data_IF_539911313564
#
_entry.id   IF_539911313564
#
_cell.length_a   1.000
_cell.length_b   1.000
_cell.length_c   1.000
_cell.angle_alpha   90.00
_cell.angle_beta   90.00
_cell.angle_gamma   90.00
#
_symmetry.space_group_name_H-M   'P 1'
#
loop_
_entity.id
_entity.type
_entity.pdbx_description
1 polymer ?
#
# COMPACT_ATOMS: atom_id res chain seq x y z
N UNK A 1 -13.08 -60.15 20.66
CA UNK A 1 -13.57 -62.04 20.66
C UNK A 1 -12.66 -62.78 21.47
N UNK A 2 -11.60 -61.94 22.24
CA UNK A 2 -11.07 -62.73 23.66
C UNK A 2 -12.11 -62.61 25.05
N UNK A 3 -12.59 -61.55 25.23
CA UNK A 3 -12.65 -61.32 26.18
C UNK A 3 -14.50 -62.25 26.40
N UNK A 4 -15.52 -62.40 25.11
CA UNK A 4 -16.12 -63.47 25.13
C UNK A 4 -16.18 -64.47 25.20
N UNK A 5 -14.80 -65.35 24.92
CA UNK A 5 -14.47 -66.23 25.33
C UNK A 5 -14.10 -66.95 27.01
N UNK A 6 -13.41 -65.60 27.46
CA UNK A 6 -13.33 -65.30 28.85
C UNK A 6 -14.57 -65.66 29.47
N UNK A 7 -15.71 -65.02 29.18
CA UNK A 7 -16.76 -64.35 30.12
C UNK A 7 -17.73 -66.03 30.13
N UNK A 8 -17.11 -66.70 28.83
CA UNK A 8 -18.22 -68.30 28.75
C UNK A 8 -17.69 -69.08 29.49
N UNK A 9 -16.45 -69.19 29.87
CA UNK A 9 -15.60 -69.87 30.49
C UNK A 9 -16.01 -70.04 31.90
N UNK A 10 -16.06 -68.80 32.20
CA UNK A 10 -16.40 -68.40 33.83
C UNK A 10 -17.76 -68.52 33.95
N UNK A 11 -19.05 -68.34 33.36
CA UNK A 11 -20.34 -68.93 33.45
C UNK A 11 -20.71 -70.44 33.23
N UNK A 12 -19.74 -70.96 32.36
CA UNK A 12 -19.84 -72.63 32.97
C UNK A 12 -19.41 -73.21 33.98
N UNK A 13 -18.56 -72.45 35.11
CA UNK A 13 -17.69 -72.95 35.88
C UNK A 13 -19.13 -72.58 36.84
N UNK A 14 -20.05 -71.49 36.91
CA UNK A 14 -20.79 -71.61 37.81
C UNK A 14 -22.17 -72.11 37.89
N UNK A 15 -22.69 -72.49 36.12
CA UNK A 15 -23.59 -73.34 36.00
C UNK A 15 -23.63 -74.65 36.54
N UNK A 16 -22.12 -75.18 36.75
CA UNK A 16 -22.07 -76.90 37.29
C UNK A 16 -21.98 -76.45 39.04
N UNK A 17 -22.37 -75.45 39.97
CA UNK A 17 -22.66 -75.74 41.21
C UNK A 17 -23.94 -75.20 41.96
N UNK A 18 -24.76 -74.34 40.23
CA UNK A 18 -26.12 -74.56 41.09
C UNK A 18 -27.19 -75.06 40.03
N UNK A 19 -28.12 -75.27 39.86
CA UNK A 19 -29.43 -75.88 39.06
C UNK A 19 -30.24 -75.09 38.30
N UNK A 20 -29.40 -73.79 37.66
CA UNK A 20 -30.12 -72.97 37.15
C UNK A 20 -30.19 -73.49 36.08
N UNK A 21 -31.39 -73.02 35.23
CA UNK A 21 -31.76 -73.92 33.97
C UNK A 21 -31.25 -73.33 32.67
N UNK A 22 -30.51 -74.00 31.78
CA UNK A 22 -29.70 -73.64 30.84
C UNK A 22 -30.64 -72.42 30.21
N UNK A 23 -31.94 -72.27 29.75
CA UNK A 23 -33.11 -71.33 29.40
C UNK A 23 -32.96 -69.93 30.07
N UNK A 24 -32.93 -70.24 31.52
CA UNK A 24 -32.17 -68.80 32.44
C UNK A 24 -31.14 -67.99 31.96
N UNK A 25 -29.91 -68.47 31.79
CA UNK A 25 -29.21 -68.27 31.12
C UNK A 25 -29.17 -67.43 30.11
N UNK A 26 -29.51 -68.49 28.97
CA UNK A 26 -29.56 -68.07 27.86
C UNK A 26 -30.59 -66.36 27.66
N UNK A 27 -31.65 -66.34 28.75
CA UNK A 27 -32.60 -65.21 28.72
C UNK A 27 -31.74 -63.84 29.39
N UNK A 28 -31.30 -64.27 30.77
CA UNK A 28 -29.93 -62.96 30.93
C UNK A 28 -28.67 -62.96 30.01
N UNK A 29 -28.52 -63.93 29.03
CA UNK A 29 -27.27 -62.68 28.27
C UNK A 29 -28.08 -62.57 26.83
N UNK A 30 -29.23 -62.67 26.47
CA UNK A 30 -30.11 -62.35 25.29
C UNK A 30 -30.47 -60.54 26.24
N UNK A 31 -31.02 -60.25 27.25
CA UNK A 31 -30.82 -58.99 28.14
C UNK A 31 -30.12 -58.18 28.14
N UNK A 32 -28.88 -58.65 28.97
CA UNK A 32 -27.55 -58.14 28.95
C UNK A 32 -26.90 -57.66 27.25
N UNK A 33 -27.51 -58.41 26.05
CA UNK A 33 -27.30 -58.26 24.66
C UNK A 33 -28.02 -56.60 24.37
N UNK A 34 -29.04 -56.94 24.58
CA UNK A 34 -30.25 -55.92 24.02
C UNK A 34 -29.85 -55.03 25.28
N UNK A 35 -29.69 -54.59 26.17
CA UNK A 35 -29.18 -53.65 26.96
C UNK A 35 -27.73 -53.03 26.76
N UNK A 36 -27.24 -53.62 26.16
CA UNK A 36 -25.64 -53.09 25.62
C UNK A 36 -25.48 -52.47 24.03
N UNK A 37 -27.14 -53.04 23.15
CA UNK A 37 -27.22 -52.09 22.09
C UNK A 37 -27.83 -51.15 22.24
N UNK A 38 -28.83 -51.14 23.53
CA UNK A 38 -29.76 -49.76 23.36
C UNK A 38 -28.46 -48.40 24.27
N UNK A 39 -27.87 -49.60 25.15
CA UNK A 39 -26.91 -47.78 25.73
C UNK A 39 -25.73 -47.85 24.14
N UNK A 40 -25.28 -48.34 23.92
CA UNK A 40 -24.40 -47.80 22.29
C UNK A 40 -25.34 -47.21 21.39
N UNK A 41 -26.43 -47.73 20.95
CA UNK A 41 -27.74 -46.53 20.44
C UNK A 41 -28.04 -45.52 20.71
N UNK A 42 -28.20 -45.35 21.70
CA UNK A 42 -28.46 -44.64 22.78
C UNK A 42 -27.04 -43.32 22.85
N UNK A 43 -25.91 -43.95 22.89
CA UNK A 43 -24.15 -43.04 22.96
C UNK A 43 -24.53 -42.89 21.55
N UNK A 44 -24.84 -43.02 20.51
CA UNK A 44 -24.54 -42.92 19.28
C UNK A 44 -25.36 -41.95 18.61
N UNK A 45 -26.71 -42.24 19.18
CA UNK A 45 -27.83 -40.92 19.34
C UNK A 45 -27.67 -39.43 19.86
N UNK A 46 -26.55 -39.71 20.79
CA UNK A 46 -26.16 -38.22 21.27
C UNK A 46 -24.84 -38.10 20.41
N UNK A 47 -24.07 -38.98 20.02
CA UNK A 47 -22.76 -38.38 19.36
C UNK A 47 -23.40 -37.54 18.58
N UNK A 48 -24.71 -38.12 17.40
CA UNK A 48 -25.16 -37.14 16.20
C UNK A 48 -25.76 -36.04 16.49
N UNK A 49 -26.16 -35.77 17.91
CA UNK A 49 -26.97 -34.73 18.37
C UNK A 49 -25.96 -33.65 18.81
N UNK A 50 -25.19 -34.05 19.42
CA UNK A 50 -23.39 -33.19 19.47
C UNK A 50 -23.07 -32.61 18.05
N UNK A 51 -22.89 -33.49 16.69
CA UNK A 51 -22.27 -33.17 16.12
C UNK A 51 -23.04 -32.32 15.70
N UNK A 52 -24.40 -31.87 15.43
CA UNK A 52 -25.04 -31.10 15.02
C UNK A 52 -25.00 -29.28 15.90
N UNK A 53 -24.53 -29.72 17.24
CA UNK A 53 -24.39 -28.31 17.87
C UNK A 53 -22.68 -27.91 17.29
N UNK A 54 -22.21 -28.60 16.57
CA UNK A 54 -20.63 -27.90 15.98
C UNK A 54 -20.93 -27.25 14.84
N UNK A 55 -21.96 -27.25 14.54
CA UNK A 55 -22.18 -27.29 12.45
C UNK A 55 -23.30 -25.29 12.36
N UNK A 56 -22.84 -24.54 13.34
CA UNK A 56 -23.46 -23.88 13.64
C UNK A 56 -22.47 -22.24 13.87
N UNK A 57 -20.80 -22.18 14.02
CA UNK A 57 -20.09 -21.38 13.53
C UNK A 57 -20.80 -20.25 12.60
N UNK A 58 -21.23 -19.52 12.64
CA UNK A 58 -21.98 -18.50 11.88
C UNK A 58 -21.44 -17.91 10.10
N UNK A 59 -21.23 -18.81 9.84
CA UNK A 59 -21.00 -18.28 8.53
C UNK A 59 -21.35 -17.61 7.67
N UNK A 60 -21.29 -16.24 8.64
CA UNK A 60 -21.46 -14.75 7.83
C UNK A 60 -20.87 -14.50 6.83
N UNK A 61 -21.32 -14.79 5.61
CA UNK A 61 -20.97 -13.95 4.38
C UNK A 61 -20.84 -12.27 5.08
N UNK A 62 -19.79 -11.95 4.52
CA UNK A 62 -19.43 -10.13 4.36
C UNK A 62 -19.42 -10.06 2.70
N UNK A 63 -20.61 -9.24 2.39
CA UNK A 63 -20.28 -8.48 1.53
C UNK A 63 -19.59 -7.10 1.06
N UNK A 64 -18.68 -6.68 0.09
CA UNK A 64 -17.97 -5.64 0.07
C UNK A 64 -18.29 -4.76 -1.29
N UNK A 65 -18.90 -3.75 -1.22
CA UNK A 65 -19.07 -2.82 -2.39
C UNK A 65 -17.92 -2.59 -3.18
N UNK A 66 -18.10 -2.77 -4.60
CA UNK A 66 -16.90 -1.70 -5.34
C UNK A 66 -17.12 -0.85 -6.24
N UNK A 67 -16.97 0.16 -5.61
CA UNK A 67 -17.23 1.74 -7.01
C UNK A 67 -15.98 1.74 -7.43
N UNK A 68 -16.04 1.64 -9.06
CA UNK A 68 -14.51 1.54 -9.95
C UNK A 68 -15.44 2.30 -11.19
N UNK A 69 -14.93 3.02 -11.98
CA UNK A 69 -15.22 3.51 -13.62
C UNK A 69 -15.45 2.25 -14.38
N UNK A 70 -16.71 1.20 -14.40
CA UNK A 70 -16.85 0.25 -14.99
C UNK A 70 -16.70 0.54 -16.51
N UNK A 71 -17.34 2.12 -16.93
CA UNK A 71 -17.65 2.33 -18.38
C UNK A 71 -17.17 3.71 -18.90
N UNK A 72 -17.16 3.97 -19.62
CA UNK A 72 -16.18 5.51 -20.41
C UNK A 72 -14.88 5.15 -20.52
N UNK A 73 -13.82 6.18 -20.57
CA UNK A 73 -12.90 6.71 -20.71
C UNK A 73 -11.70 5.88 -19.77
N UNK A 74 -12.24 5.69 -18.35
CA UNK A 74 -11.65 5.03 -17.58
C UNK A 74 -12.04 3.49 -17.30
N UNK A 75 -12.63 2.99 -18.07
CA UNK A 75 -13.13 2.05 -17.68
C UNK A 75 -11.72 0.63 -17.98
N UNK A 76 -10.75 0.65 -18.31
CA UNK A 76 -9.48 0.29 -18.17
C UNK A 76 -8.88 -0.32 -16.47
N UNK A 77 -8.92 1.34 -16.20
CA UNK A 77 -8.59 1.20 -14.57
C UNK A 77 -9.86 0.44 -13.93
N UNK A 78 -11.23 0.65 -14.18
CA UNK A 78 -12.02 -0.73 -13.39
C UNK A 78 -12.32 -1.54 -13.57
N UNK A 79 -12.11 -2.20 -14.80
CA UNK A 79 -11.67 -3.50 -15.51
C UNK A 79 -10.29 -4.02 -14.16
N UNK A 80 -9.45 -2.99 -14.20
CA UNK A 80 -8.13 -3.53 -13.85
C UNK A 80 -8.25 -3.96 -12.25
N UNK A 81 -9.10 -2.81 -11.47
CA UNK A 81 -9.44 -2.84 -10.19
C UNK A 81 -10.47 -4.12 -9.71
N UNK A 82 -10.88 -4.61 -10.21
CA UNK A 82 -12.13 -5.52 -9.90
C UNK A 82 -11.34 -6.95 -10.55
N UNK A 83 -10.36 -6.81 -11.28
CA UNK A 83 -9.61 -8.37 -11.90
C UNK A 83 -8.31 -8.01 -10.46
N UNK A 84 -8.11 -7.38 -9.92
CA UNK A 84 -7.20 -7.20 -8.94
C UNK A 84 -7.96 -7.54 -7.73
N UNK A 85 -9.48 -7.34 -7.73
CA UNK A 85 -9.77 -7.87 -6.20
C UNK A 85 -10.52 -9.44 -6.55
N UNK A 86 -10.15 -9.88 -7.56
CA UNK A 86 -10.45 -11.34 -7.90
C UNK A 86 -9.37 -12.15 -7.78
N UNK A 87 -8.30 -11.53 -7.76
CA UNK A 87 -6.77 -12.33 -7.28
C UNK A 87 -6.70 -12.13 -5.91
N UNK A 88 -7.38 -11.26 -5.19
CA UNK A 88 -7.02 -11.08 -4.05
C UNK A 88 -8.13 -12.17 -3.25
N UNK A 89 -9.61 -12.39 -3.99
CA UNK A 89 -10.37 -13.35 -3.58
C UNK A 89 -10.03 -14.81 -3.79
N UNK A 90 -8.75 -14.87 -4.81
CA UNK A 90 -8.51 -16.16 -4.92
C UNK A 90 -7.66 -16.34 -4.01
N UNK A 91 -6.42 -15.55 -3.58
CA UNK A 91 -5.36 -15.77 -2.25
C UNK A 91 -6.40 -16.09 -1.42
N UNK A 92 -7.39 -14.87 -0.66
CA UNK A 92 -8.35 -15.41 0.55
C UNK A 92 -9.02 -16.85 0.39
N UNK A 93 -9.41 -17.65 -0.65
CA UNK A 93 -9.89 -18.12 -0.90
C UNK A 93 -10.88 -18.96 0.41
N UNK A 94 -11.57 -18.08 0.64
CA UNK A 94 -13.29 -18.11 1.43
C UNK A 94 -14.30 -17.58 0.73
N UNK A 95 -15.28 -18.42 0.64
CA UNK A 95 -16.33 -18.64 -0.28
C UNK A 95 -17.47 -17.58 0.81
N UNK A 96 -17.39 -17.26 1.53
CA UNK A 96 -18.46 -16.43 2.19
C UNK A 96 -17.82 -14.50 1.86
N UNK A 97 -16.83 -14.84 1.22
CA UNK A 97 -16.62 -13.19 0.93
C UNK A 97 -17.35 -12.84 -0.88
N UNK A 98 -18.13 -12.17 -0.70
CA UNK A 98 -18.60 -11.39 -2.06
C UNK A 98 -17.97 -10.08 -2.31
N UNK A 99 -17.83 -9.58 -3.27
CA UNK A 99 -17.93 -8.35 -3.92
C UNK A 99 -18.99 -7.76 -4.97
N UNK A 100 -19.42 -7.05 -4.42
CA UNK A 100 -21.05 -6.19 -5.47
C UNK A 100 -20.33 -5.12 -6.48
N UNK A 101 -19.62 -4.87 -7.35
CA UNK A 101 -19.27 -4.08 -8.06
C UNK A 101 -20.14 -3.24 -8.93
N UNK A 102 -19.88 -2.04 -8.76
CA UNK A 102 -20.96 -0.90 -9.61
C UNK A 102 -20.13 0.41 -10.11
N UNK A 103 -20.93 0.68 -11.36
CA UNK A 103 -19.97 1.82 -12.14
C UNK A 103 -19.82 2.98 -11.47
N UNK A 104 -19.10 3.68 -10.55
CA UNK A 104 -19.06 5.03 -10.20
C UNK A 104 -19.36 5.84 -11.63
N UNK A 105 -19.24 5.63 -12.68
CA UNK A 105 -19.62 6.45 -13.74
C UNK A 105 -17.88 7.94 -14.14
N UNK A 106 -17.43 7.63 -13.21
CA UNK A 106 -16.20 8.84 -12.98
C UNK A 106 -16.74 9.95 -13.40
N UNK A 107 -16.71 10.82 -11.93
CA UNK A 107 -16.99 12.24 -11.82
C UNK A 107 -18.49 12.32 -12.40
N UNK A 108 -19.45 11.46 -12.28
CA UNK A 108 -20.59 11.46 -12.86
C UNK A 108 -21.58 11.55 -11.12
N UNK A 109 -22.21 12.31 -10.82
CA UNK A 109 -22.24 12.49 -10.02
C UNK A 109 -23.71 11.76 -9.45
N UNK A 110 -24.92 11.94 -10.38
CA UNK A 110 -25.99 11.22 -10.15
C UNK A 110 -25.61 9.64 -10.43
N UNK A 111 -24.49 9.08 -11.30
CA UNK A 111 -24.51 7.49 -11.31
C UNK A 111 -24.07 6.88 -10.03
N UNK A 112 -23.11 7.91 -9.21
CA UNK A 112 -22.31 7.86 -8.17
C UNK A 112 -23.30 7.48 -6.93
N UNK A 113 -24.20 8.13 -6.95
CA UNK A 113 -25.10 8.11 -6.00
C UNK A 113 -26.50 6.63 -6.28
N UNK A 114 -26.15 6.85 -7.86
CA UNK A 114 -27.09 5.40 -7.59
C UNK A 114 -26.54 4.15 -7.07
N UNK A 115 -25.62 4.21 -7.83
CA UNK A 115 -24.72 3.15 -7.43
C UNK A 115 -24.26 3.06 -5.81
N UNK A 116 -23.97 3.93 -5.66
CA UNK A 116 -23.57 3.70 -3.66
C UNK A 116 -24.90 3.49 -3.28
N UNK A 117 -26.20 3.73 -3.46
CA UNK A 117 -27.55 3.03 -3.34
C UNK A 117 -28.26 1.75 -3.62
N UNK A 118 -27.98 1.58 -4.55
CA UNK A 118 -27.93 0.29 -5.19
C UNK A 118 -26.74 -0.90 -4.71
N UNK A 119 -25.76 -0.28 -3.99
CA UNK A 119 -24.73 -1.03 -3.19
C UNK A 119 -25.34 -1.35 -1.11
N UNK A 120 -26.32 -0.27 -1.26
CA UNK A 120 -26.53 -0.05 0.19
C UNK A 120 -27.69 -1.12 0.01
N UNK A 121 -28.59 -1.00 -0.89
CA UNK A 121 -30.20 -2.31 -0.97
C UNK A 121 -29.50 -3.77 -1.02
N UNK A 122 -27.71 -4.20 -1.43
CA UNK A 122 -27.87 -5.36 -1.12
C UNK A 122 -27.30 -5.56 0.57
N UNK A 123 -27.47 -4.68 1.06
CA UNK A 123 -26.37 -4.72 2.81
C UNK A 123 -25.58 -5.03 3.03
N UNK A 124 -24.50 -3.96 2.36
CA UNK A 124 -23.22 -3.71 1.97
C UNK A 124 -22.74 -2.81 2.77
N UNK A 125 -21.79 -3.00 3.32
CA UNK A 125 -21.42 -1.77 5.15
C UNK A 125 -20.30 -0.96 4.70
N UNK A 126 -19.41 -1.77 3.91
CA UNK A 126 -17.91 -1.20 3.53
C UNK A 126 -17.59 -1.10 1.56
N UNK A 127 -17.11 -0.17 1.51
CA UNK A 127 -17.17 -0.30 0.09
C UNK A 127 -15.58 -0.18 -0.13
N UNK A 128 -15.20 -0.54 -1.10
CA UNK A 128 -13.46 -0.08 -1.83
C UNK A 128 -14.04 0.83 -2.62
N UNK A 129 -13.16 1.94 -2.60
CA UNK A 129 -13.59 3.50 -3.56
C UNK A 129 -14.02 4.73 -3.00
N UNK A 130 -14.23 5.45 -3.29
CA UNK A 130 -14.36 6.10 -4.25
C UNK A 130 -12.82 6.11 -4.61
N UNK A 131 -12.35 6.66 -6.23
CA UNK A 131 -10.98 6.80 -6.43
C UNK A 131 -10.76 8.75 -6.63
N UNK A 132 -11.15 8.96 -6.78
CA UNK A 132 -11.14 10.92 -6.91
C UNK A 132 -11.64 11.58 -5.79
N UNK A 133 -11.24 12.63 -5.97
CA UNK A 133 -11.57 13.79 -5.08
C UNK A 133 -13.18 14.30 -4.90
N UNK A 134 -13.83 13.90 -6.32
CA UNK A 134 -15.02 14.78 -6.54
C UNK A 134 -15.50 13.53 -5.55
N UNK A 135 -15.23 12.50 -6.29
CA UNK A 135 -16.03 11.27 -5.73
C UNK A 135 -16.24 11.22 -4.02
N UNK A 136 -15.23 11.85 -3.13
CA UNK A 136 -15.00 11.69 -1.84
C UNK A 136 -16.02 12.58 -1.25
N UNK A 137 -16.96 13.77 -1.77
CA UNK A 137 -17.60 14.76 -1.49
C UNK A 137 -18.88 14.05 -1.36
N UNK A 138 -19.07 12.89 -2.23
CA UNK A 138 -20.59 12.65 -2.10
C UNK A 138 -20.45 11.34 -1.03
N UNK A 139 -19.53 10.13 -0.85
CA UNK A 139 -19.12 9.42 -0.13
C UNK A 139 -19.66 10.05 1.10
N UNK A 140 -18.66 10.75 1.41
CA UNK A 140 -19.41 11.37 2.93
C UNK A 140 -20.40 11.76 3.64
N UNK A 141 -20.89 11.57 2.25
CA UNK A 141 -22.38 12.26 3.16
C UNK A 141 -23.65 10.78 3.28
N UNK A 142 -22.89 9.21 2.97
CA UNK A 142 -23.27 8.43 3.23
C UNK A 142 -22.46 7.77 4.71
N UNK A 143 -22.75 8.44 5.88
CA UNK A 143 -22.27 8.18 7.09
C UNK A 143 -22.77 6.43 7.45
N UNK A 144 -23.60 5.92 6.93
CA UNK A 144 -24.07 4.58 7.17
C UNK A 144 -23.22 3.73 6.52
N UNK A 145 -22.53 3.99 5.80
CA UNK A 145 -21.56 3.27 4.86
C UNK A 145 -20.15 3.51 5.36
N UNK A 146 -18.86 2.42 5.73
CA UNK A 146 -17.16 2.68 4.91
C UNK A 146 -16.75 2.72 3.95
N UNK A 147 -16.12 3.59 3.61
CA UNK A 147 -15.57 3.53 2.50
C UNK A 147 -13.68 3.42 2.64
N UNK A 148 -13.24 2.40 2.34
CA UNK A 148 -11.61 1.88 2.11
C UNK A 148 -11.28 2.66 0.52
N UNK A 149 -10.98 3.69 0.90
CA UNK A 149 -10.37 4.03 -0.78
C UNK A 149 -8.83 4.07 -0.75
N UNK A 150 -8.51 3.20 -2.37
CA UNK A 150 -7.60 3.08 -2.40
C UNK A 150 -6.54 4.40 -3.85
N UNK A 151 -7.42 5.54 -3.10
CA UNK A 151 -6.43 7.01 -3.56
C UNK A 151 -5.54 7.76 -2.82
N UNK A 152 -4.65 8.18 -3.52
CA UNK A 152 -3.13 8.37 -3.06
C UNK A 152 -3.37 10.13 -2.61
N UNK A 153 -4.58 10.64 -3.42
CA UNK A 153 -4.51 12.38 -3.14
C UNK A 153 -5.32 12.47 -2.20
N UNK A 154 -5.75 12.44 -1.26
CA UNK A 154 -6.76 12.26 0.15
C UNK A 154 -6.26 11.57 1.26
N UNK A 155 -5.50 12.30 2.11
CA UNK A 155 -5.16 11.87 3.18
C UNK A 155 -5.95 12.45 4.49
N UNK A 156 -6.84 13.02 4.20
CA UNK A 156 -8.28 13.11 5.14
C UNK A 156 -8.43 11.78 5.46
N UNK A 157 -9.21 11.53 6.80
CA UNK A 157 -9.88 10.55 7.21
C UNK A 157 -10.56 11.22 7.64
N UNK A 158 -12.13 10.70 6.87
CA UNK A 158 -13.54 11.26 7.34
C UNK A 158 -14.00 10.41 8.27
N UNK A 159 -15.40 10.51 8.82
CA UNK A 159 -15.67 10.34 9.85
C UNK A 159 -16.22 8.58 9.14
N UNK A 160 -16.25 8.43 7.42
CA UNK A 160 -16.48 6.97 7.09
C UNK A 160 -15.38 6.77 6.00
N UNK A 161 -14.45 7.42 5.74
CA UNK A 161 -13.51 7.46 4.48
C UNK A 161 -12.15 6.83 5.02
N UNK A 162 -11.64 5.83 4.72
CA UNK A 162 -10.14 5.41 5.28
C UNK A 162 -9.69 5.28 3.67
N UNK A 163 -8.46 6.48 3.20
CA UNK A 163 -7.66 6.24 2.25
C UNK A 163 -6.65 5.66 2.66
N UNK A 164 -6.25 4.13 2.22
CA UNK A 164 -5.17 3.80 1.97
C UNK A 164 -3.80 4.03 0.75
N UNK A 165 -3.95 4.78 0.23
CA UNK A 165 -3.24 5.11 -1.14
C UNK A 165 -1.64 5.51 -0.50
N UNK A 166 -0.93 5.55 -1.11
CA UNK A 166 0.05 6.55 -1.28
C UNK A 166 0.30 7.71 -0.67
N UNK A 167 0.05 8.34 0.69
CA UNK A 167 -0.04 9.63 0.73
C UNK A 167 0.96 10.10 0.64
N UNK A 168 1.05 11.63 0.07
CA UNK A 168 2.25 12.58 0.00
C UNK A 168 2.23 12.74 1.25
N UNK A 169 2.01 12.68 2.33
CA UNK A 169 2.53 12.75 3.73
C UNK A 169 3.38 11.16 3.73
N UNK A 170 3.16 10.17 3.88
CA UNK A 170 4.08 9.32 4.34
C UNK A 170 5.26 9.58 3.07
N UNK A 171 4.93 9.81 1.85
CA UNK A 171 5.84 9.88 1.20
C UNK A 171 6.64 10.74 1.45
N UNK A 172 6.74 12.33 2.10
CA UNK A 172 7.36 13.06 2.29
C UNK A 172 8.55 12.81 3.80
N UNK A 173 7.36 11.99 4.89
CA UNK A 173 7.99 11.68 5.72
C UNK A 173 9.06 10.82 5.83
N UNK A 174 8.68 10.17 4.70
CA UNK A 174 10.23 8.39 4.47
C UNK A 174 11.12 9.34 4.07
N UNK A 175 11.33 10.33 2.99
CA UNK A 175 12.24 11.48 2.73
C UNK A 175 13.33 11.63 3.69
N UNK A 176 12.29 12.77 4.58
CA UNK A 176 12.78 13.65 5.35
C UNK A 176 13.65 12.64 6.30
N UNK A 177 13.09 11.68 6.87
CA UNK A 177 13.40 10.68 7.66
C UNK A 177 15.00 10.15 6.66
N UNK A 178 15.06 9.63 5.54
CA UNK A 178 16.22 9.62 4.88
C UNK A 178 17.10 10.15 4.92
N UNK A 179 16.51 11.63 4.93
CA UNK A 179 17.68 12.53 4.40
C UNK A 179 18.08 12.81 5.78
N UNK A 180 17.61 12.92 6.64
CA UNK A 180 18.19 13.09 8.41
C UNK A 180 19.28 11.81 8.35
N UNK A 181 18.91 10.65 7.83
CA UNK A 181 19.75 9.62 8.12
C UNK A 181 20.92 9.70 7.27
N UNK A 182 20.84 10.49 6.53
CA UNK A 182 22.19 10.94 5.58
C UNK A 182 22.73 12.21 6.02
N UNK A 183 22.44 13.02 7.25
CA UNK A 183 22.47 14.13 8.26
C UNK A 183 23.09 15.07 7.22
N UNK A 184 21.71 15.16 6.43
CA UNK A 184 21.43 16.54 5.37
C UNK A 184 20.88 17.39 6.16
N UNK A 185 20.78 18.61 6.26
CA UNK A 185 20.18 19.70 7.34
C UNK A 185 19.75 20.67 6.71
N UNK A 186 20.11 21.13 5.37
CA UNK A 186 19.82 22.18 4.38
C UNK A 186 18.70 21.68 2.83
N UNK A 187 17.68 21.17 2.86
CA UNK A 187 16.59 20.56 1.90
C UNK A 187 15.90 21.95 1.58
N UNK A 188 16.28 22.10 0.17
CA UNK A 188 14.69 22.39 -0.30
C UNK A 188 13.54 21.28 -0.99
N UNK A 189 12.47 22.01 -1.26
CA UNK A 189 11.75 21.20 -1.50
C UNK A 189 11.04 21.42 -2.56
N UNK A 190 11.26 21.33 -3.84
CA UNK A 190 10.74 21.95 -5.00
C UNK A 190 9.36 21.59 -5.96
N UNK A 191 8.54 22.40 -6.10
CA UNK A 191 6.93 22.03 -6.69
C UNK A 191 7.12 22.93 -7.75
N UNK A 192 6.08 22.75 -8.76
CA UNK A 192 6.03 23.31 -9.91
C UNK A 192 4.20 24.23 -10.23
N UNK A 193 4.39 25.81 -10.33
CA UNK A 193 3.29 26.15 -10.62
C UNK A 193 2.30 25.84 -11.46
N UNK A 194 1.75 24.58 -11.33
CA UNK A 194 0.67 23.93 -11.92
C UNK A 194 -1.01 23.78 -11.13
N UNK A 195 -1.57 22.81 -11.88
CA UNK A 195 -2.92 22.94 -10.77
C UNK A 195 -3.13 22.08 -9.79
N UNK A 196 -1.82 21.61 -9.60
CA UNK A 196 -1.42 20.69 -7.97
C UNK A 196 -0.76 21.46 -6.80
N UNK A 197 -0.61 23.14 -6.99
CA UNK A 197 0.01 24.03 -6.81
C UNK A 197 -0.21 24.01 -5.55
N UNK A 198 -1.57 24.42 -5.27
CA UNK A 198 -2.38 25.04 -3.75
C UNK A 198 -2.82 24.05 -3.17
N UNK A 199 -2.86 22.68 -3.72
CA UNK A 199 -3.06 21.23 -2.85
C UNK A 199 -1.30 20.73 -2.18
N UNK A 200 -0.78 20.76 -2.79
CA UNK A 200 0.88 20.77 -2.49
C UNK A 200 1.16 21.69 -1.59
N UNK A 201 0.91 23.23 -1.55
CA UNK A 201 1.24 24.42 -0.89
C UNK A 201 0.39 24.13 0.74
N UNK A 202 -0.78 23.68 0.39
CA UNK A 202 -1.82 23.09 1.80
C UNK A 202 -0.96 22.17 2.53
N UNK A 203 -0.69 21.04 2.05
CA UNK A 203 0.31 20.04 2.62
C UNK A 203 1.24 20.48 2.89
N UNK A 204 2.08 21.34 2.67
CA UNK A 204 3.29 21.56 3.04
C UNK A 204 3.12 22.61 4.06
N UNK A 205 2.33 22.99 4.57
CA UNK A 205 1.94 24.21 5.41
C UNK A 205 1.47 23.23 6.82
N UNK A 206 1.01 22.21 6.34
CA UNK A 206 0.04 20.91 7.49
C UNK A 206 0.79 20.36 8.13
N UNK A 207 2.20 20.38 7.50
CA UNK A 207 3.41 19.20 8.06
C UNK A 207 4.46 19.83 9.48
N UNK A 208 3.86 21.56 9.13
CA UNK A 208 4.98 22.55 10.02
C UNK A 208 6.68 22.06 10.13
N UNK A 209 7.10 22.12 8.83
CA UNK A 209 8.39 21.74 8.48
C UNK A 209 9.02 23.70 8.39
N UNK A 210 9.20 23.88 9.95
CA UNK A 210 9.62 24.77 9.90
C UNK A 210 11.48 25.55 9.53
N UNK A 211 11.72 24.53 9.32
CA UNK A 211 13.18 24.48 8.95
C UNK A 211 13.77 24.33 7.66
N UNK A 212 12.61 23.88 6.59
CA UNK A 212 12.97 23.61 5.45
C UNK A 212 12.67 24.47 4.21
N UNK A 213 13.26 24.82 3.21
CA UNK A 213 13.45 25.50 2.13
C UNK A 213 12.19 25.16 1.21
N UNK A 214 11.24 26.22 1.11
CA UNK A 214 10.47 25.83 -0.10
C UNK A 214 10.77 26.63 -1.56
N UNK A 215 10.89 25.95 -2.89
CA UNK A 215 11.21 27.01 -4.16
C UNK A 215 9.92 26.27 -5.28
N UNK A 216 9.14 27.17 -5.67
CA UNK A 216 8.27 27.12 -6.46
C UNK A 216 9.14 27.48 -7.98
N UNK A 217 8.38 26.56 -9.36
CA UNK A 217 9.17 27.18 -10.44
C UNK A 217 7.80 26.30 -11.60
N UNK A 218 7.88 27.32 -12.97
CA UNK A 218 7.64 27.24 -13.39
C UNK A 218 7.66 25.84 -14.77
N UNK A 219 6.40 25.45 -15.23
CA UNK A 219 6.87 24.04 -15.33
C UNK A 219 7.18 24.34 -17.10
N UNK A 220 7.18 25.78 -17.35
CA UNK A 220 7.78 25.79 -18.65
C UNK A 220 9.53 26.04 -19.05
N UNK A 221 9.89 25.02 -19.78
CA UNK A 221 10.88 24.91 -19.90
C UNK A 221 12.02 26.23 -20.22
N UNK A 222 11.34 27.05 -21.11
CA UNK A 222 12.00 28.19 -21.76
C UNK A 222 12.24 29.27 -20.25
N UNK A 223 12.00 29.15 -19.08
CA UNK A 223 11.38 29.67 -18.08
C UNK A 223 12.46 28.93 -16.95
N UNK A 224 12.15 27.53 -16.93
CA UNK A 224 12.56 26.42 -15.48
C UNK A 224 13.96 26.86 -15.75
N UNK A 225 14.99 26.74 -16.54
CA UNK A 225 16.36 26.75 -16.34
C UNK A 225 16.74 28.06 -15.90
N UNK A 226 16.34 28.95 -16.36
CA UNK A 226 16.61 30.79 -15.32
C UNK A 226 16.19 30.33 -13.91
N UNK A 227 15.30 29.99 -13.76
CA UNK A 227 14.76 30.13 -12.30
C UNK A 227 15.87 28.85 -11.31
N UNK A 228 16.42 27.85 -11.54
CA UNK A 228 17.30 26.68 -11.28
C UNK A 228 18.31 28.12 -11.28
N UNK A 229 18.80 28.37 -12.17
CA UNK A 229 19.86 29.23 -11.79
C UNK A 229 19.94 30.30 -10.63
N UNK A 230 19.07 31.23 -10.31
CA UNK A 230 18.53 31.91 -9.87
C UNK A 230 18.70 31.43 -8.06
N UNK A 231 18.28 29.84 -8.09
CA UNK A 231 18.59 29.14 -7.10
C UNK A 231 19.73 28.58 -6.64
N UNK A 232 20.72 28.55 -7.19
CA UNK A 232 21.80 27.78 -7.34
C UNK A 232 22.66 28.82 -7.42
N UNK A 233 22.39 29.97 -7.21
CA UNK A 233 23.56 31.27 -7.82
C UNK A 233 24.52 30.97 -8.96
N UNK A 234 23.83 30.04 -9.59
CA UNK A 234 24.85 29.97 -11.03
C UNK A 234 25.52 30.71 -11.86
N UNK A 235 24.90 32.19 -11.74
CA UNK A 235 25.88 33.14 -12.47
C UNK A 235 26.49 33.91 -11.65
N UNK A 236 26.59 33.80 -10.31
CA UNK A 236 27.71 34.53 -9.53
C UNK A 236 28.62 33.40 -9.06
N UNK A 237 28.67 31.82 -9.00
CA UNK A 237 29.66 31.10 -8.90
C UNK A 237 30.69 31.19 -9.97
N UNK A 238 30.15 31.30 -11.29
CA UNK A 238 30.52 31.51 -12.30
C UNK A 238 31.61 32.70 -12.52
N UNK A 239 30.87 33.90 -11.95
CA UNK A 239 31.61 34.79 -11.88
C UNK A 239 33.03 34.93 -10.82
N UNK A 240 32.82 34.19 -9.50
CA UNK A 240 33.63 34.01 -8.66
C UNK A 240 35.06 32.83 -9.43
N UNK A 241 34.57 31.59 -10.58
CA UNK A 241 35.69 31.39 -11.05
C UNK A 241 36.44 32.09 -12.01
N UNK A 242 35.96 32.91 -12.94
CA UNK A 242 36.20 33.81 -13.33
C UNK A 242 37.55 34.42 -12.90
N UNK A 243 36.98 35.30 -11.85
CA UNK A 243 37.86 36.05 -11.31
C UNK A 243 38.62 35.13 -10.16
N UNK A 244 38.77 33.91 -9.80
CA UNK A 244 39.77 33.02 -8.84
C UNK A 244 40.68 32.74 -10.06
N UNK A 245 40.52 32.30 -11.47
CA UNK A 245 40.92 31.65 -12.49
C UNK A 245 41.90 33.11 -12.85
N UNK A 246 41.91 34.28 -13.11
CA UNK A 246 42.32 35.33 -13.31
C UNK A 246 43.75 36.06 -11.94
N UNK A 247 43.48 35.65 -11.09
CA UNK A 247 44.55 36.08 -9.83
C UNK A 247 46.01 34.93 -10.23
N UNK A 248 45.61 34.21 -10.89
CA UNK A 248 46.76 32.91 -11.02
C UNK A 248 47.00 32.73 -12.71
N UNK A 249 46.42 33.35 -13.55
CA UNK A 249 46.75 33.90 -15.37
C UNK A 249 47.98 34.38 -15.65
N UNK A 250 48.59 35.19 -14.36
CA UNK A 250 49.85 36.09 -14.79
C UNK A 250 51.16 35.49 -13.71
N UNK A 251 50.80 33.91 -13.32
CA UNK A 251 51.38 33.38 -12.13
C UNK A 251 52.55 32.50 -12.83
N UNK A 252 54.14 32.55 -12.71
CA UNK A 252 54.65 31.53 -13.48
C UNK A 252 55.31 30.62 -12.44
N UNK A 253 55.11 30.26 -10.96
CA UNK A 253 55.14 29.38 -10.03
C UNK A 253 54.26 28.47 -9.92
N UNK A 254 54.77 27.17 -9.95
CA UNK A 254 54.35 25.92 -10.25
C UNK A 254 53.20 25.30 -9.24
N UNK A 255 52.71 25.99 -8.27
CA UNK A 255 51.76 25.67 -7.55
C UNK A 255 50.47 26.67 -8.27
N UNK A 256 50.99 27.95 -8.48
CA UNK A 256 49.92 28.82 -9.36
C UNK A 256 49.54 28.12 -10.65
N UNK A 257 50.46 27.53 -11.36
CA UNK A 257 50.02 26.87 -12.30
C UNK A 257 49.28 25.81 -12.00
N UNK A 258 49.54 24.67 -11.03
CA UNK A 258 48.75 23.43 -11.28
C UNK A 258 47.35 24.00 -10.41
N UNK A 259 47.11 25.04 -9.54
CA UNK A 259 45.68 25.52 -9.38
C UNK A 259 44.98 26.34 -10.36
N UNK A 260 45.90 26.59 -11.66
CA UNK A 260 45.29 27.46 -13.17
C UNK A 260 44.41 26.36 -13.54
N UNK A 261 45.57 25.10 -13.59
CA UNK A 261 44.99 23.50 -14.45
C UNK A 261 43.84 22.95 -13.36
N UNK A 262 43.67 22.95 -12.21
CA UNK A 262 42.59 22.85 -11.28
C UNK A 262 41.40 23.18 -11.86
N UNK A 263 41.34 24.67 -11.74
CA UNK A 263 40.13 25.59 -12.10
C UNK A 263 39.60 25.74 -13.19
N UNK A 264 40.44 24.94 -14.15
CA UNK A 264 40.06 24.93 -15.78
C UNK A 264 39.06 24.04 -15.63
N UNK A 265 39.45 22.86 -15.00
CA UNK A 265 38.17 21.91 -14.91
C UNK A 265 37.25 22.11 -14.60
N UNK A 266 36.83 23.70 -14.00
CA UNK A 266 35.13 23.47 -13.09
C UNK A 266 34.53 24.07 -14.10
N UNK A 267 33.71 24.15 -13.72
CA UNK A 267 32.52 25.22 -14.50
C UNK A 267 31.99 26.43 -13.42
N UNK A 268 31.54 25.79 -12.18
CA UNK A 268 31.73 26.92 -11.51
C UNK A 268 32.55 26.92 -9.92
N UNK A 269 32.63 27.62 -8.88
CA UNK A 269 33.60 27.85 -8.12
C UNK A 269 32.36 28.22 -6.79
N UNK A 270 32.74 27.16 -6.11
CA UNK A 270 31.58 27.37 -4.35
C UNK A 270 30.69 26.56 -4.56
N UNK A 271 29.83 25.85 -3.83
CA UNK A 271 28.95 25.51 -3.64
C UNK A 271 27.74 25.93 -3.46
N UNK A 272 26.69 25.36 -4.15
CA UNK A 272 25.02 25.89 -3.42
C UNK A 272 24.66 26.05 -1.92
N UNK A 273 24.15 26.42 -1.46
CA UNK A 273 23.36 26.59 0.05
C UNK A 273 22.26 25.79 0.49
N UNK A 274 22.23 24.22 -0.30
CA UNK A 274 21.36 23.54 0.31
C UNK A 274 22.27 22.26 -0.03
N UNK A 275 21.79 20.74 0.95
CA UNK A 275 22.65 19.83 0.44
C UNK A 275 21.40 18.51 -0.03
N UNK A 276 20.64 19.16 -0.59
CA UNK A 276 19.36 18.25 -0.37
C UNK A 276 17.95 18.76 -1.04
N UNK A 277 17.64 18.17 -2.48
CA UNK A 277 16.62 18.46 -3.12
C UNK A 277 15.52 17.65 -2.75
N UNK A 278 14.39 17.80 -2.83
CA UNK A 278 13.08 16.90 -2.82
C UNK A 278 12.18 17.36 -4.07
N UNK A 279 12.18 16.84 -5.16
CA UNK A 279 11.44 17.69 -6.23
C UNK A 279 10.28 16.85 -6.54
N UNK A 280 9.08 17.59 -6.12
CA UNK A 280 7.77 17.16 -6.31
C UNK A 280 6.88 17.01 -8.05
N UNK A 281 7.86 16.39 -8.67
CA UNK A 281 7.00 16.49 -10.12
C UNK A 281 7.05 15.03 -10.74
N UNK A 282 7.09 14.83 -12.03
CA UNK A 282 6.80 13.35 -12.62
C UNK A 282 7.16 13.75 -13.94
N UNK A 283 7.60 11.95 -14.40
CA UNK A 283 7.78 12.34 -16.29
C UNK A 283 8.91 13.80 -16.38
N UNK A 284 8.65 14.19 -17.87
CA UNK A 284 9.58 14.89 -18.54
C UNK A 284 9.53 16.17 -17.51
N UNK A 285 8.69 16.73 -16.87
CA UNK A 285 9.00 18.02 -16.25
C UNK A 285 9.70 17.63 -14.86
N UNK A 286 9.85 15.92 -14.23
CA UNK A 286 11.07 15.93 -13.31
C UNK A 286 12.59 15.54 -13.85
N UNK A 287 12.13 15.39 -14.87
CA UNK A 287 13.79 14.98 -15.85
C UNK A 287 14.46 16.23 -16.52
N UNK A 288 13.64 17.65 -16.47
CA UNK A 288 13.59 18.92 -17.28
C UNK A 288 14.50 19.50 -16.25
N UNK A 289 13.16 19.65 -14.46
CA UNK A 289 13.96 19.96 -12.95
C UNK A 289 15.45 19.36 -13.10
N UNK A 290 15.61 18.13 -12.75
CA UNK A 290 17.08 17.49 -12.65
C UNK A 290 18.22 17.83 -13.70
N UNK A 291 17.58 17.85 -14.68
CA UNK A 291 19.07 18.19 -15.87
C UNK A 291 18.99 19.70 -15.90
N UNK A 292 18.45 20.25 -15.19
CA UNK A 292 18.77 21.97 -14.60
C UNK A 292 19.61 22.08 -13.68
N UNK A 293 19.10 21.11 -12.38
CA UNK A 293 20.05 21.42 -11.31
C UNK A 293 21.76 20.78 -11.98
N UNK A 294 21.70 19.95 -12.61
CA UNK A 294 23.05 19.59 -13.13
C UNK A 294 23.67 20.34 -13.92
N UNK A 295 23.05 20.94 -15.36
CA UNK A 295 23.70 21.94 -16.17
C UNK A 295 24.13 23.41 -14.89
N UNK A 296 23.49 23.71 -14.58
CA UNK A 296 23.50 24.69 -13.22
C UNK A 296 24.97 24.20 -11.94
N UNK A 297 25.60 23.18 -12.52
CA UNK A 297 26.64 22.57 -11.88
C UNK A 297 26.33 22.30 -10.15
N UNK A 298 25.37 21.33 -9.89
CA UNK A 298 24.61 21.21 -8.43
C UNK A 298 25.69 19.64 -8.27
N UNK A 299 26.35 19.67 -7.89
CA UNK A 299 27.15 18.56 -7.23
C UNK A 299 26.69 17.46 -6.79
N UNK A 300 26.42 16.31 -7.57
CA UNK A 300 25.55 15.38 -6.72
C UNK A 300 26.05 14.54 -5.88
N UNK A 301 27.55 14.28 -5.65
CA UNK A 301 28.56 13.59 -4.57
C UNK A 301 28.54 14.69 -3.46
N UNK A 302 27.97 16.08 -3.30
CA UNK A 302 27.46 16.69 -2.24
C UNK A 302 26.23 16.64 -1.68
N UNK A 303 25.31 17.03 -3.00
CA UNK A 303 23.75 17.06 -3.02
C UNK A 303 23.22 15.95 -3.12
N UNK A 304 22.22 15.41 -2.65
CA UNK A 304 21.45 14.20 -2.45
C UNK A 304 20.28 14.72 -3.34
N UNK A 305 19.94 14.34 -4.87
CA UNK A 305 18.48 14.36 -5.19
C UNK A 305 17.58 13.22 -4.68
N UNK A 306 16.30 13.61 -4.58
CA UNK A 306 15.21 13.03 -4.13
C UNK A 306 14.12 13.59 -5.21
N UNK A 307 13.08 12.56 -4.62
CA UNK A 307 11.57 12.92 -5.39
C UNK A 307 10.77 11.56 -5.11
N UNK A 308 9.44 12.24 -5.66
CA UNK A 308 7.81 11.30 -4.87
C UNK A 308 8.31 9.78 -5.31
N UNK A 309 6.96 9.67 -4.75
CA UNK A 309 7.08 8.08 -5.55
C UNK A 309 6.95 7.91 -7.12
N UNK A 310 7.70 7.45 -8.00
CA UNK A 310 7.80 6.93 -9.50
C UNK A 310 6.99 5.75 -9.69
N UNK A 311 6.48 4.92 -8.90
CA UNK A 311 5.97 3.30 -9.10
C UNK A 311 6.82 2.55 -10.48
N UNK A 312 7.68 2.94 -10.03
CA UNK A 312 9.20 1.90 -10.36
C UNK A 312 8.99 2.24 -12.13
N UNK A 313 8.61 3.56 -12.41
CA UNK A 313 8.44 3.82 -13.89
C UNK A 313 10.18 3.63 -14.61
N UNK A 314 10.19 2.78 -15.44
CA UNK A 314 11.52 2.64 -16.20
C UNK A 314 11.82 3.95 -16.88
N UNK A 315 11.19 4.69 -17.45
CA UNK A 315 11.28 5.64 -18.52
C UNK A 315 12.50 6.98 -17.71
N UNK A 316 12.27 6.64 -16.14
CA UNK A 316 13.14 7.48 -15.56
C UNK A 316 14.79 6.82 -15.73
N UNK A 317 14.81 5.87 -16.54
CA UNK A 317 16.33 5.13 -16.62
C UNK A 317 17.18 5.93 -17.85
N UNK A 318 16.24 6.59 -18.99
CA UNK A 318 17.03 7.57 -20.20
C UNK A 318 17.50 8.53 -19.64
N UNK A 319 18.26 9.54 -18.45
CA UNK A 319 18.23 10.42 -17.90
C UNK A 319 19.80 10.18 -17.60
N UNK A 320 20.20 9.32 -18.24
CA UNK A 320 21.94 9.34 -18.15
C UNK A 320 22.87 10.21 -17.47
N UNK A 321 22.70 11.73 -17.07
CA UNK A 321 23.23 12.50 -16.32
C UNK A 321 22.75 12.78 -15.11
N UNK A 322 21.73 11.33 -14.76
CA UNK A 322 21.51 11.82 -12.78
C UNK A 322 22.12 10.23 -12.37
N UNK A 323 23.25 10.76 -11.53
CA UNK A 323 24.00 9.38 -11.08
C UNK A 323 22.99 8.47 -9.94
N UNK A 324 22.53 9.54 -9.26
CA UNK A 324 21.56 9.12 -8.15
C UNK A 324 20.51 9.58 -7.89
N UNK A 325 19.51 9.08 -8.09
CA UNK A 325 18.02 9.72 -7.66
C UNK A 325 17.19 8.37 -6.95
N UNK A 326 17.09 9.37 -5.67
CA UNK A 326 16.35 8.23 -4.59
C UNK A 326 14.71 9.51 -4.44
N UNK A 327 14.02 8.10 -4.59
CA UNK A 327 12.52 8.16 -3.91
C UNK A 327 11.63 7.02 -3.38
N UNK A 328 10.50 7.43 -2.25
CA UNK A 328 9.85 6.51 -1.77
C UNK A 328 9.46 6.10 -2.12
N UNK A 329 8.73 4.35 -2.31
CA UNK A 329 7.92 3.29 -2.79
C UNK A 329 7.49 2.46 -1.79
N UNK A 330 6.88 1.17 -2.10
CA UNK A 330 6.32 -0.07 -1.89
C UNK A 330 7.49 -0.62 -1.93
N UNK A 331 6.88 -1.69 -1.37
CA UNK A 331 8.20 -3.15 -1.66
C UNK A 331 8.27 -3.72 -3.04
N UNK A 332 9.45 -3.35 -3.73
CA UNK A 332 9.50 -3.53 -5.10
C UNK A 332 8.96 -4.87 -5.78
N UNK A 333 10.15 -6.15 -4.71
CA UNK A 333 9.79 -7.64 -4.75
C UNK A 333 8.24 -8.24 -4.54
N UNK A 334 7.42 -7.37 -3.67
CA UNK A 334 6.26 -7.30 -3.65
C UNK A 334 5.00 -7.09 -4.92
N UNK A 335 5.74 -5.85 -5.19
CA UNK A 335 4.97 -5.52 -6.43
C UNK A 335 5.15 -6.30 -7.37
N UNK A 336 6.50 -6.56 -8.27
CA UNK A 336 6.67 -7.46 -8.81
C UNK A 336 5.75 -8.98 -9.43
N UNK A 337 5.98 -8.91 -8.35
CA UNK A 337 4.96 -10.93 -7.86
C UNK A 337 3.60 -10.25 -8.10
N UNK A 338 2.95 -9.16 -7.80
CA UNK A 338 1.91 -9.05 -8.09
C UNK A 338 1.46 -8.73 -9.47
N UNK A 339 2.14 -7.87 -10.00
CA UNK A 339 2.54 -7.56 -11.69
C UNK A 339 2.64 -9.10 -12.30
N UNK A 340 3.39 -10.33 -11.71
CA UNK A 340 3.54 -11.40 -12.90
C UNK A 340 2.44 -12.42 -12.54
N UNK A 341 1.86 -12.28 -11.22
CA UNK A 341 0.72 -13.22 -10.89
C UNK A 341 -0.77 -12.46 -11.87
N UNK A 342 -0.74 -11.40 -11.75
CA UNK A 342 -1.64 -10.54 -12.56
C UNK A 342 -1.51 -10.92 -14.05
N UNK A 343 -0.54 -10.92 -14.72
CA UNK A 343 -0.42 -10.75 -16.16
C UNK A 343 -0.81 -12.61 -16.66
N UNK A 344 -0.25 -13.42 -15.59
CA UNK A 344 -0.31 -14.70 -15.45
C UNK A 344 -1.67 -15.00 -15.85
N UNK A 345 -2.74 -14.48 -14.73
CA UNK A 345 -4.12 -14.66 -14.90
C UNK A 345 -4.77 -14.01 -15.76
N UNK A 346 -4.27 -12.94 -16.25
CA UNK A 346 -5.31 -12.12 -17.30
C UNK A 346 -4.79 -11.34 -18.58
N UNK A 347 -3.23 -11.80 -18.51
CA UNK A 347 -2.78 -11.20 -19.91
C UNK A 347 -2.36 -10.50 -20.77
N UNK A 348 -2.57 -9.69 -19.25
CA UNK A 348 -2.69 -7.80 -19.37
C UNK A 348 -1.80 -7.06 -17.84
N UNK A 349 -0.89 -5.96 -18.44
CA UNK A 349 -0.58 -5.25 -17.30
C UNK A 349 -1.44 -4.63 -16.39
N UNK A 350 -1.78 -4.66 -15.05
CA UNK A 350 -2.36 -4.44 -14.05
C UNK A 350 -1.90 -2.50 -14.30
N UNK A 351 -2.73 -1.76 -13.97
CA UNK A 351 -2.46 -0.30 -13.66
C UNK A 351 -1.81 -0.65 -12.39
N UNK A 352 -1.06 0.42 -12.20
CA UNK A 352 0.17 0.65 -10.36
C UNK A 352 -0.80 0.65 -9.35
N UNK A 353 -1.87 1.48 -9.45
CA UNK A 353 -2.77 2.14 -8.31
C UNK A 353 -4.04 0.72 -7.55
N UNK A 354 -3.85 -0.44 -8.85
CA UNK A 354 -4.68 -1.07 -8.54
C UNK A 354 -4.46 -2.56 -7.64
N UNK A 355 -2.97 -2.46 -7.00
CA UNK A 355 -2.49 -3.15 -5.74
C UNK A 355 -2.89 -2.73 -4.82
N UNK A 356 -3.27 -1.37 -4.86
CA UNK A 356 -3.84 -1.07 -3.19
C UNK A 356 -5.42 -1.87 -3.17
N UNK A 357 -6.07 -1.72 -4.46
CA UNK A 357 -7.34 -1.88 -4.07
C UNK A 357 -7.33 -4.23 -3.72
N UNK A 358 -6.39 -4.45 -4.18
CA UNK A 358 -5.75 -5.59 -3.62
C UNK A 358 -5.59 -5.82 -2.14
N UNK A 359 -4.84 -5.02 -1.61
CA UNK A 359 -4.60 -4.61 0.00
C UNK A 359 -5.97 -3.95 0.69
N UNK A 360 -6.93 -3.08 -0.08
CA UNK A 360 -8.02 -3.41 0.65
C UNK A 360 -9.12 -3.90 1.06
N UNK A 361 -9.20 -5.02 -0.30
CA UNK A 361 -9.52 -6.26 0.79
C UNK A 361 -8.64 -7.12 1.28
N UNK A 362 -7.51 -7.34 1.15
CA UNK A 362 -6.91 -7.43 2.43
C UNK A 362 -7.45 -7.24 4.24
N UNK A 363 -7.12 -6.03 3.86
CA UNK A 363 -7.34 -4.91 4.96
C UNK A 363 -8.76 -5.15 5.80
N UNK A 364 -10.17 -5.39 5.15
CA UNK A 364 -11.39 -5.41 5.25
C UNK A 364 -12.01 -6.92 5.85
N UNK A 365 -11.05 -7.95 4.94
CA UNK A 365 -11.03 -9.30 5.38
C UNK A 365 -10.48 -9.33 6.85
N UNK A 366 -9.42 -9.36 7.27
CA UNK A 366 -8.53 -8.98 8.25
C UNK A 366 -9.31 -7.99 9.54
N UNK A 367 -10.09 -7.06 8.85
CA UNK A 367 -10.94 -6.21 9.84
C UNK A 367 -12.48 -7.35 10.46
N UNK A 368 -12.60 -8.16 9.55
CA UNK A 368 -14.04 -8.87 9.49
C UNK A 368 -13.75 -10.02 10.16
N UNK A 369 -12.55 -11.02 10.11
CA UNK A 369 -12.61 -12.08 10.62
C UNK A 369 -12.26 -11.68 11.70
N UNK A 370 -11.09 -10.77 12.29
CA UNK A 370 -11.03 -10.12 13.90
C UNK A 370 -12.14 -9.84 14.91
N UNK A 371 -12.92 -8.73 13.91
CA UNK A 371 -13.90 -8.53 14.89
C UNK A 371 -15.44 -9.04 14.22
N UNK A 372 -15.55 -10.36 13.81
CA UNK A 372 -16.86 -10.85 13.36
C UNK A 372 -17.64 -10.04 12.70
N UNK A 373 -17.88 -9.05 12.28
CA UNK A 373 -18.52 -7.91 11.46
C UNK A 373 -18.04 -6.88 11.35
N UNK A 374 -18.33 -5.61 10.38
CA UNK A 374 -17.76 -4.48 10.16
C UNK A 374 -18.99 -3.53 10.39
N UNK A 375 -19.23 -3.12 11.45
CA UNK A 375 -20.28 -1.65 11.81
C UNK A 375 -20.03 -0.32 11.32
N UNK A 376 -18.50 -0.11 11.86
CA UNK A 376 -18.05 1.33 11.93
C UNK A 376 -16.94 1.42 12.00
N UNK A 377 -16.29 2.76 11.10
CA UNK A 377 -14.63 2.96 10.77
C UNK A 377 -13.93 2.26 12.37
N UNK A 378 -14.58 2.12 13.59
CA UNK A 378 -13.61 2.26 14.54
C UNK A 378 -12.75 0.48 14.75
N UNK A 379 -13.91 -0.03 13.38
CA UNK A 379 -13.47 -1.52 13.32
C UNK A 379 -11.95 -1.82 12.69
N UNK A 380 -11.63 -1.09 12.23
CA UNK A 380 -10.37 -0.73 11.53
C UNK A 380 -9.14 -0.12 12.44
N UNK A 381 -9.69 0.16 13.51
CA UNK A 381 -8.50 1.24 14.43
C UNK A 381 -7.65 -0.59 15.07
N UNK A 382 -6.56 -0.36 14.41
CA UNK A 382 -5.52 -1.55 15.06
C UNK A 382 -4.45 -0.69 15.86
N UNK A 383 -3.98 -1.35 16.68
CA UNK A 383 -3.12 -0.90 18.13
C UNK A 383 -1.74 -1.10 17.00
N UNK A 384 -1.56 -2.26 16.92
CA UNK A 384 -0.41 -2.33 15.96
C UNK A 384 -0.88 -2.59 14.38
N UNK A 385 0.81 -2.30 13.50
CA UNK A 385 0.72 -2.53 12.24
C UNK A 385 0.47 -3.17 11.43
N UNK A 386 -0.19 -2.94 10.17
CA UNK A 386 -1.12 -3.99 9.90
C UNK A 386 -0.04 -4.01 8.37
N UNK A 387 1.01 -5.49 7.97
CA UNK A 387 1.57 -5.40 7.16
C UNK A 387 0.78 -6.06 5.72
N UNK A 388 0.66 -5.14 4.46
CA UNK A 388 -0.31 -5.36 3.54
C UNK A 388 0.93 -5.78 2.10
N UNK A 389 0.36 -6.13 1.19
CA UNK A 389 1.53 -6.37 -0.39
C UNK A 389 2.50 -5.00 -0.33
N UNK A 390 1.52 -3.76 -0.18
CA UNK A 390 2.58 -3.12 -0.68
C UNK A 390 3.27 -1.91 0.33
N UNK A 391 3.08 -2.05 1.70
CA UNK A 391 3.44 -1.78 2.87
C UNK A 391 2.94 -2.37 4.05
N UNK A 392 3.57 -1.74 5.38
CA UNK A 392 3.08 -1.60 6.07
C UNK A 392 2.36 -0.15 6.68
N UNK A 393 1.17 -0.26 7.19
CA UNK A 393 -0.03 0.31 7.25
C UNK A 393 0.07 0.76 9.11
N UNK A 394 -0.22 1.91 9.58
CA UNK A 394 -0.17 2.22 10.77
C UNK A 394 -1.50 3.22 10.72
N UNK A 395 -2.27 2.81 12.06
CA UNK A 395 -3.51 3.31 12.19
C UNK A 395 -3.32 4.43 13.22
N UNK A 396 -3.61 5.87 13.01
CA UNK A 396 -3.27 6.38 14.44
C UNK A 396 -4.07 7.54 13.95
N UNK A 397 -4.92 8.03 14.96
CA UNK A 397 -5.57 9.29 15.11
C UNK A 397 -6.56 9.75 13.85
N UNK A 398 -7.25 8.72 13.50
CA UNK A 398 -7.57 8.73 12.16
C UNK A 398 -7.21 8.76 10.91
N UNK A 399 -5.47 8.96 10.88
CA UNK A 399 -5.26 8.78 10.20
C UNK A 399 -4.14 7.45 9.81
N UNK A 400 -3.84 7.01 7.99
CA UNK A 400 -3.54 6.06 8.19
C UNK A 400 -2.34 6.31 7.39
N UNK A 401 -1.35 5.89 7.90
CA UNK A 401 0.60 6.25 7.47
C UNK A 401 0.77 4.70 6.42
N UNK A 402 1.89 4.93 5.59
CA UNK A 402 2.17 3.71 5.09
C UNK A 402 3.68 3.90 5.64
N UNK A 403 4.48 3.31 5.91
CA UNK A 403 5.79 2.78 5.97
C UNK A 403 6.41 2.11 4.60
N UNK A 404 7.14 3.24 3.75
CA UNK A 404 7.49 3.26 2.77
C UNK A 404 8.83 3.18 2.63
N UNK A 405 9.36 2.24 1.61
CA UNK A 405 10.87 1.49 1.49
C UNK A 405 11.83 2.89 0.71
N UNK A 406 12.85 3.33 0.91
CA UNK A 406 13.88 3.98 0.10
C UNK A 406 14.10 2.91 -1.10
N UNK A 407 14.09 3.64 -2.31
CA UNK A 407 14.71 3.12 -3.23
C UNK A 407 15.98 4.55 -4.20
N UNK A 408 16.67 3.91 -4.75
CA UNK A 408 17.75 4.58 -5.60
C UNK A 408 17.54 3.77 -6.91
N UNK A 409 17.96 4.70 -8.18
CA UNK A 409 17.72 4.91 -9.49
C UNK A 409 19.57 4.35 -9.42
N UNK A 410 20.15 3.64 -9.89
CA UNK A 410 20.88 3.29 -10.79
C UNK A 410 21.74 2.38 -11.43
N UNK A 411 22.60 2.54 -12.52
CA UNK A 411 22.52 1.82 -13.71
C UNK A 411 21.29 0.98 -14.21
N UNK A 412 20.31 1.31 -14.29
CA UNK A 412 19.06 0.89 -15.09
C UNK A 412 18.22 0.15 -14.32
N UNK A 413 18.21 0.28 -12.57
CA UNK A 413 17.73 -0.69 -12.10
C UNK A 413 17.24 0.02 -10.83
N UNK A 414 15.91 -0.38 -9.93
CA UNK A 414 15.44 0.02 -8.61
C UNK A 414 16.53 -0.75 -7.80
N UNK A 415 17.35 -0.04 -6.96
CA UNK A 415 17.72 -0.65 -5.82
C UNK A 415 17.13 -0.45 -4.82
N UNK A 416 16.81 -0.73 -3.56
CA UNK A 416 16.53 -0.86 -2.29
C UNK A 416 17.94 -0.23 -1.35
N UNK A 417 17.35 0.73 -1.03
CA UNK A 417 18.54 1.80 -0.03
C UNK A 417 18.92 1.08 1.40
#
# INVERSE_FOLDING_TARGET
MSDFFKTFKALSVISSKFPIGVETIYKFLELICIMKIKIISTLFFLLILNSNLFADENNKSIKIGLLAPLTGKYSELGDSLLYSLQLALEEINDDNVIIIPRDSGFNNKEKLNKAINDIKSNDVKVIIGPITNDEFEIAEKHNDLIFISPSNINSKFTNNIISIGISFESQLLALLNFLKGQKKTNTVIMYPKNQYFDLINEKLNNLNLSNIKTFTYSPNPEVLTGQIEKLTNYNQRKRNLALRKKIFEDKEDDESIKELERLEQLYTLGDVNFDSVIVIDYGNNLKSVLASLIYTDVDQDKVIFTTVNQWFDESIFYENTIKDLYYPSINYKEFRKYNEKYYKRFKINPNEITILAYDALGLIYYAWKKNGSINSINDFSFKNKIKGKIGTFSFKNGKVTQELEIYKIENNKFIKF
#
